data_IF_402703248469
#
_entry.id   IF_402703248469
#
_cell.length_a   1.000
_cell.length_b   1.000
_cell.length_c   1.000
_cell.angle_alpha   90.00
_cell.angle_beta   90.00
_cell.angle_gamma   90.00
#
_symmetry.space_group_name_H-M   'P 1'
#
loop_
_entity.id
_entity.type
_entity.pdbx_description
1 polymer ?
#
# COMPACT_ATOMS: atom_id res chain seq x y z
N UNK A 1 -32.98 -8.51 1.94
CA UNK A 1 -32.53 -9.47 1.14
C UNK A 1 -31.16 -9.16 1.20
N UNK A 2 -30.48 -9.51 1.95
CA UNK A 2 -28.96 -8.95 2.26
C UNK A 2 -28.06 -10.01 1.67
N UNK A 3 -27.31 -9.73 0.71
CA UNK A 3 -26.43 -10.33 0.07
C UNK A 3 -25.34 -11.34 0.91
N UNK A 4 -25.63 -12.92 0.81
CA UNK A 4 -24.72 -13.93 1.19
C UNK A 4 -23.25 -14.13 0.90
N UNK A 5 -22.79 -14.46 1.43
CA UNK A 5 -21.78 -14.85 1.24
C UNK A 5 -20.60 -14.20 0.31
N UNK A 6 -19.25 -14.16 1.10
CA UNK A 6 -18.16 -14.36 0.89
C UNK A 6 -16.79 -14.29 1.29
N UNK A 7 -16.89 -15.46 2.51
CA UNK A 7 -15.90 -15.50 3.37
C UNK A 7 -14.96 -15.96 2.44
N UNK A 8 -13.54 -15.00 1.70
CA UNK A 8 -12.45 -15.64 1.36
C UNK A 8 -11.16 -16.28 2.90
N UNK A 9 -11.32 -17.86 2.64
CA UNK A 9 -9.97 -18.55 2.94
C UNK A 9 -8.70 -18.02 2.86
N UNK A 10 -7.53 -17.68 3.41
CA UNK A 10 -6.24 -16.79 3.35
C UNK A 10 -5.36 -17.44 3.89
N UNK A 11 -4.48 -17.59 2.75
CA UNK A 11 -2.78 -17.76 3.71
C UNK A 11 -2.35 -16.58 3.66
N UNK A 12 -2.49 -15.91 4.74
CA UNK A 12 -1.44 -14.17 5.27
C UNK A 12 -0.13 -15.01 6.48
N UNK A 13 0.84 -14.45 6.05
CA UNK A 13 1.34 -14.42 7.00
C UNK A 13 0.91 -12.81 7.81
N UNK A 14 0.13 -13.11 8.87
CA UNK A 14 0.19 -12.34 10.21
C UNK A 14 -0.52 -12.40 10.67
N UNK A 15 -0.76 -12.43 12.08
CA UNK A 15 -1.16 -13.01 13.14
C UNK A 15 -2.70 -13.25 13.26
N UNK A 16 -3.51 -13.91 13.06
CA UNK A 16 -4.47 -14.27 13.69
C UNK A 16 -5.86 -13.56 14.24
N UNK A 17 -6.58 -13.14 13.15
CA UNK A 17 -7.90 -12.46 13.63
C UNK A 17 -8.99 -13.44 13.23
N UNK A 18 -9.18 -14.57 13.89
CA UNK A 18 -10.55 -15.60 14.30
C UNK A 18 -10.74 -15.83 12.61
N UNK A 19 -9.85 -15.80 12.05
CA UNK A 19 -10.40 -16.52 10.26
C UNK A 19 -9.60 -17.98 10.33
N UNK A 20 -10.74 -18.89 10.06
CA UNK A 20 -10.23 -20.59 9.22
C UNK A 20 -9.05 -20.02 8.11
N UNK A 21 -7.74 -20.91 8.47
CA UNK A 21 -7.07 -21.04 7.58
C UNK A 21 -6.40 -22.70 7.28
N UNK A 22 -7.49 -23.36 8.22
CA UNK A 22 -6.86 -25.22 7.74
C UNK A 22 -7.70 -25.33 6.44
N UNK A 23 -7.96 -24.44 5.75
CA UNK A 23 -7.96 -25.20 3.83
C UNK A 23 -8.37 -23.93 3.34
N UNK A 24 -6.61 -23.26 2.70
CA UNK A 24 -6.66 -21.56 2.74
C UNK A 24 -6.95 -21.99 0.95
N UNK A 25 -7.68 -21.07 0.11
CA UNK A 25 -8.08 -20.83 -1.14
C UNK A 25 -7.70 -19.64 -2.01
N UNK A 26 -7.21 -18.81 -1.23
CA UNK A 26 -7.15 -17.36 -1.31
C UNK A 26 -5.09 -17.19 -0.83
N UNK A 27 -4.44 -16.20 -1.63
CA UNK A 27 -3.14 -16.13 -1.30
C UNK A 27 -3.24 -14.18 -0.65
N UNK A 28 -3.03 -14.30 0.57
CA UNK A 28 -2.27 -12.87 0.49
C UNK A 28 -1.51 -12.11 1.04
N UNK A 29 -0.75 -11.18 0.46
CA UNK A 29 -0.02 -10.86 0.81
C UNK A 29 0.89 -9.39 1.59
N UNK A 30 1.23 -9.12 2.77
CA UNK A 30 1.56 -8.44 3.51
C UNK A 30 2.92 -7.98 3.38
N UNK A 31 3.63 -6.99 4.56
CA UNK A 31 5.02 -7.32 4.88
C UNK A 31 5.31 -8.65 5.75
N UNK A 32 6.11 -9.64 5.28
CA UNK A 32 5.89 -10.90 6.04
C UNK A 32 7.51 -11.65 6.07
N UNK A 33 8.96 -10.77 6.61
CA UNK A 33 9.85 -10.85 6.27
C UNK A 33 10.45 -12.63 6.08
N UNK A 34 10.09 -12.86 7.38
CA UNK A 34 9.97 -14.33 8.00
C UNK A 34 9.30 -15.73 7.11
N UNK A 35 8.45 -15.03 6.06
CA UNK A 35 7.63 -15.86 5.33
C UNK A 35 8.08 -15.59 3.55
N UNK A 36 8.71 -14.40 3.35
CA UNK A 36 9.51 -14.22 2.50
C UNK A 36 10.71 -15.40 2.04
N UNK A 37 10.37 -16.47 1.95
CA UNK A 37 11.52 -17.61 1.93
C UNK A 37 10.96 -18.48 0.32
N UNK A 38 11.95 -19.50 -0.26
CA UNK A 38 11.25 -20.15 -1.40
C UNK A 38 9.96 -20.64 -1.24
N UNK A 39 10.22 -21.61 -0.04
CA UNK A 39 9.19 -22.35 0.51
C UNK A 39 7.48 -22.08 0.61
N UNK A 40 7.92 -21.07 1.33
CA UNK A 40 6.35 -20.16 1.21
C UNK A 40 5.97 -19.37 -0.34
N UNK A 41 7.08 -19.01 -0.96
CA UNK A 41 6.36 -18.02 -1.99
C UNK A 41 5.88 -19.36 -3.17
N UNK A 42 6.85 -20.66 -2.96
CA UNK A 42 6.50 -21.81 -4.25
C UNK A 42 5.19 -22.29 -3.41
N UNK A 43 4.34 -22.58 -1.93
CA UNK A 43 3.08 -23.05 -1.88
C UNK A 43 2.40 -21.98 -2.74
N UNK A 44 2.26 -20.50 -2.09
CA UNK A 44 1.73 -19.84 -2.81
C UNK A 44 1.39 -19.69 -4.39
N UNK A 45 2.22 -19.63 -5.02
CA UNK A 45 2.69 -19.88 -6.56
C UNK A 45 1.52 -21.04 -7.14
N UNK A 46 2.06 -21.96 -6.24
CA UNK A 46 1.38 -23.27 -6.88
C UNK A 46 -0.68 -23.18 -6.18
N UNK A 47 -1.06 -22.27 -5.36
CA UNK A 47 -2.30 -22.46 -4.84
C UNK A 47 -2.98 -21.51 -6.10
N UNK A 48 -2.31 -20.44 -6.92
CA UNK A 48 -2.69 -19.44 -7.21
C UNK A 48 -2.72 -20.01 -8.80
N UNK A 49 -1.65 -21.03 -9.23
CA UNK A 49 -2.03 -21.63 -10.49
C UNK A 49 -2.91 -22.77 -10.21
N UNK A 50 -3.71 -23.14 -9.07
CA UNK A 50 -5.10 -23.61 -8.87
C UNK A 50 -6.12 -22.75 -8.64
N UNK A 51 -5.80 -21.68 -9.23
CA UNK A 51 -7.01 -20.57 -9.51
C UNK A 51 -7.27 -19.63 -7.92
N UNK A 52 -6.33 -19.98 -6.75
CA UNK A 52 -6.61 -18.96 -5.73
C UNK A 52 -6.56 -17.46 -6.03
N UNK A 53 -6.70 -16.95 -5.92
CA UNK A 53 -6.87 -15.10 -5.86
C UNK A 53 -5.58 -14.49 -5.35
N UNK A 54 -4.75 -14.00 -5.67
CA UNK A 54 -3.89 -13.13 -5.31
C UNK A 54 -4.09 -11.97 -4.94
N UNK A 55 -4.31 -11.58 -3.18
CA UNK A 55 -4.17 -10.34 -2.62
C UNK A 55 -3.40 -9.86 -2.45
N UNK A 56 -2.94 -8.66 -2.68
CA UNK A 56 -1.36 -7.77 -1.92
C UNK A 56 -2.47 -6.38 -0.77
N UNK A 57 -1.92 -6.42 0.31
CA UNK A 57 -2.36 -5.46 0.97
C UNK A 57 -1.34 -4.13 0.48
N UNK A 58 -0.17 -3.66 0.35
CA UNK A 58 0.45 -2.90 -0.91
C UNK A 58 1.41 -3.29 -1.71
N UNK A 59 1.70 -2.53 -2.24
CA UNK A 59 3.05 -3.15 -3.61
C UNK A 59 4.32 -1.97 -3.27
N UNK A 60 4.71 -1.61 -1.95
CA UNK A 60 5.41 -0.88 -1.57
C UNK A 60 6.61 -1.24 -2.35
N UNK A 61 8.00 -0.76 -2.65
CA UNK A 61 9.27 -1.77 -3.57
C UNK A 61 10.06 -1.71 -1.72
N UNK A 62 9.96 -0.81 -0.45
CA UNK A 62 11.09 -0.55 0.03
C UNK A 62 10.72 0.35 1.27
N UNK A 63 11.15 0.24 2.39
CA UNK A 63 10.69 1.00 3.70
C UNK A 63 11.87 0.77 4.58
N UNK A 64 11.97 2.09 5.37
CA UNK A 64 12.70 2.87 6.30
C UNK A 64 13.24 1.79 7.56
N UNK A 65 14.13 1.28 7.81
CA UNK A 65 14.28 0.75 9.14
C UNK A 65 15.82 1.21 9.70
N UNK A 66 16.23 0.81 11.11
CA UNK A 66 17.11 1.98 11.80
C UNK A 66 18.47 1.54 11.08
N UNK A 67 18.63 -0.03 10.29
CA UNK A 67 19.60 -0.11 9.98
C UNK A 67 19.82 -0.01 8.27
N UNK A 68 18.71 0.84 7.45
CA UNK A 68 18.79 0.79 6.18
C UNK A 68 17.82 1.10 5.54
N UNK A 69 17.23 0.81 4.55
CA UNK A 69 16.50 0.77 3.07
C UNK A 69 15.83 -0.95 3.47
N UNK A 70 15.01 -1.31 3.66
CA UNK A 70 14.73 -3.11 3.34
C UNK A 70 13.57 -3.02 2.15
N UNK A 71 13.28 -4.25 1.65
CA UNK A 71 12.51 -5.23 0.98
C UNK A 71 11.09 -4.37 1.30
N UNK A 72 10.02 -3.80 -0.04
CA UNK A 72 8.95 -3.84 0.87
C UNK A 72 8.28 -5.96 0.13
N UNK A 73 6.58 -5.38 0.59
CA UNK A 73 6.19 -6.85 0.00
C UNK A 73 6.10 -6.75 -1.13
N UNK A 74 6.06 -5.39 -2.26
CA UNK A 74 5.86 -5.49 -3.74
C UNK A 74 6.86 -6.33 -4.43
N UNK A 75 7.66 -6.64 -4.22
CA UNK A 75 8.91 -7.50 -4.96
C UNK A 75 8.60 -9.11 -4.66
N UNK A 76 7.84 -9.56 -3.71
CA UNK A 76 7.85 -10.90 -3.81
C UNK A 76 5.89 -11.01 -4.08
N UNK A 77 5.55 -9.51 -4.25
CA UNK A 77 4.14 -10.10 -5.18
C UNK A 77 4.42 -9.85 -6.63
N UNK A 78 5.47 -9.08 -6.98
CA UNK A 78 5.55 -8.41 -8.49
C UNK A 78 6.21 -10.10 -8.94
N UNK A 79 7.16 -10.85 -7.83
CA UNK A 79 7.65 -12.01 -8.54
C UNK A 79 6.34 -12.85 -8.62
N UNK A 80 5.20 -13.25 -7.56
CA UNK A 80 4.35 -14.18 -8.08
C UNK A 80 3.29 -13.93 -9.09
N UNK A 81 2.81 -12.71 -9.81
CA UNK A 81 2.27 -12.23 -10.68
C UNK A 81 3.17 -12.17 -11.87
N UNK A 82 4.52 -12.17 -12.47
CA UNK A 82 5.17 -12.87 -13.27
C UNK A 82 5.17 -14.19 -13.05
N UNK A 83 5.56 -14.99 -12.34
CA UNK A 83 5.51 -16.15 -12.13
C UNK A 83 4.17 -17.04 -13.03
N UNK A 84 2.75 -16.52 -12.21
CA UNK A 84 1.65 -16.95 -12.60
C UNK A 84 0.57 -16.29 -13.88
N UNK A 85 1.54 -15.56 -14.29
CA UNK A 85 0.81 -14.27 -15.49
C UNK A 85 -0.44 -13.66 -15.10
N UNK A 86 -0.37 -13.66 -13.43
CA UNK A 86 -1.70 -13.02 -12.75
C UNK A 86 -1.80 -11.58 -12.66
N UNK A 87 -2.45 -10.77 -12.14
CA UNK A 87 -2.34 -9.34 -11.07
C UNK A 87 -2.94 -9.45 -9.79
N UNK A 88 -2.29 -9.02 -8.99
CA UNK A 88 -3.04 -9.28 -7.48
C UNK A 88 -3.84 -8.16 -7.72
N UNK A 89 -4.98 -8.26 -6.80
CA UNK A 89 -5.68 -7.38 -6.20
C UNK A 89 -5.53 -6.46 -5.37
N UNK A 90 -4.73 -5.18 -5.68
CA UNK A 90 -4.04 -4.04 -4.25
C UNK A 90 -5.34 -3.81 -3.29
N UNK A 91 -5.28 -3.67 -2.10
CA UNK A 91 -6.51 -2.97 -1.47
C UNK A 91 -5.89 -2.22 -0.91
N UNK A 92 -4.74 -1.86 -0.67
CA UNK A 92 -3.90 -0.60 0.03
C UNK A 92 -3.25 0.37 -0.70
N UNK A 93 -2.47 1.80 -0.56
CA UNK A 93 -2.00 2.35 -0.92
C UNK A 93 -1.22 1.88 -2.01
N UNK A 94 -1.30 2.49 -3.75
CA UNK A 94 -1.73 3.37 -4.02
C UNK A 94 -3.05 3.70 -4.14
N UNK A 95 -4.15 2.80 -3.77
CA UNK A 95 -5.79 2.38 -4.29
C UNK A 95 -6.42 3.57 -3.99
N UNK A 96 -7.08 4.21 -5.38
CA UNK A 96 -8.23 5.15 -4.48
C UNK A 96 -8.85 4.95 -3.58
N UNK A 97 -9.16 3.81 -3.58
CA UNK A 97 -10.04 3.12 -2.52
C UNK A 97 -10.07 3.43 -0.76
N UNK A 98 -7.96 3.07 -0.83
CA UNK A 98 -7.85 3.41 0.44
C UNK A 98 -7.79 4.79 0.39
N UNK A 99 -7.68 5.53 -0.33
CA UNK A 99 -7.92 7.37 0.30
C UNK A 99 -9.41 7.86 0.54
N UNK A 100 -10.32 7.14 -0.33
CA UNK A 100 -11.66 7.33 -0.17
C UNK A 100 -12.21 7.15 0.91
N UNK A 101 -12.09 5.76 1.50
CA UNK A 101 -12.52 5.49 2.68
C UNK A 101 -12.79 5.86 4.11
N UNK A 102 -11.76 6.71 4.50
CA UNK A 102 -11.80 7.33 5.67
C UNK A 102 -12.55 8.60 5.74
N UNK A 103 -12.80 9.37 4.32
CA UNK A 103 -13.73 10.51 3.96
C UNK A 103 -15.04 10.03 3.61
N UNK A 104 -15.77 8.82 3.29
CA UNK A 104 -17.07 8.35 3.21
C UNK A 104 -17.36 8.49 4.94
N UNK A 105 -16.35 8.32 6.01
CA UNK A 105 -17.10 8.11 7.50
C UNK A 105 -17.50 9.68 8.36
N UNK A 106 -16.29 10.25 7.70
CA UNK A 106 -16.44 11.41 7.84
C UNK A 106 -16.90 12.26 7.07
N UNK A 107 -17.60 13.26 7.01
CA UNK A 107 -18.58 14.25 5.94
C UNK A 107 -16.94 15.04 5.84
N UNK A 108 -16.27 14.76 5.60
CA UNK A 108 -15.04 15.91 5.08
C UNK A 108 -14.96 15.64 3.57
N UNK A 109 -14.57 17.28 3.39
CA UNK A 109 -14.87 17.38 1.84
C UNK A 109 -13.47 16.73 1.54
N UNK A 110 -13.15 15.56 0.23
CA UNK A 110 -11.48 14.96 -0.19
C UNK A 110 -10.76 16.15 -0.36
N UNK A 111 -10.91 17.28 -0.57
CA UNK A 111 -10.57 18.53 -1.38
C UNK A 111 -10.04 19.42 0.00
N UNK A 112 -10.44 18.25 0.98
CA UNK A 112 -9.60 19.30 2.42
C UNK A 112 -9.18 18.59 3.58
N UNK A 113 -9.23 17.50 3.28
CA UNK A 113 -8.38 16.41 4.27
C UNK A 113 -7.66 14.96 3.88
N UNK A 114 -6.75 14.44 4.31
CA UNK A 114 -5.46 14.74 5.02
C UNK A 114 -3.96 14.50 4.20
N UNK A 115 -3.20 14.73 4.21
CA UNK A 115 -1.65 15.08 3.66
C UNK A 115 -1.18 14.17 4.02
N UNK A 116 -0.98 13.23 2.77
CA UNK A 116 0.37 12.38 2.82
C UNK A 116 1.74 12.34 2.31
N UNK A 117 3.00 12.05 3.58
CA UNK A 117 4.00 12.84 3.49
C UNK A 117 4.96 12.31 3.11
N UNK A 118 4.97 10.88 2.95
CA UNK A 118 6.46 9.90 3.31
C UNK A 118 7.00 9.38 1.38
N UNK A 119 6.03 8.95 0.64
CA UNK A 119 6.20 8.25 -0.43
C UNK A 119 5.57 9.04 -1.43
N UNK A 120 6.58 9.33 -2.23
CA UNK A 120 6.19 10.01 -3.72
C UNK A 120 4.78 9.10 -4.52
N UNK A 121 5.70 7.91 -4.76
CA UNK A 121 4.13 7.21 -5.88
C UNK A 121 3.04 6.73 -4.23
N UNK A 122 3.49 5.61 -3.70
CA UNK A 122 2.44 5.53 -2.78
C UNK A 122 1.44 6.12 -2.58
N UNK A 123 2.26 7.27 -1.56
CA UNK A 123 1.71 8.44 -0.58
C UNK A 123 1.17 9.40 -1.61
N UNK A 124 1.98 10.32 -2.02
CA UNK A 124 2.09 11.64 -2.96
C UNK A 124 0.61 11.03 -3.82
N UNK A 125 1.46 10.47 -4.87
CA UNK A 125 0.43 10.07 -5.71
C UNK A 125 -0.23 9.64 -5.89
N UNK A 126 -0.77 8.60 -5.12
CA UNK A 126 -1.93 8.03 -5.04
C UNK A 126 -3.01 9.00 -4.07
N UNK A 127 -3.13 9.91 -3.11
CA UNK A 127 -3.47 10.64 -2.69
C UNK A 127 -3.71 11.50 -3.85
N UNK A 128 -3.22 12.10 -4.87
CA UNK A 128 -3.38 13.49 -5.78
C UNK A 128 -4.28 12.72 -6.92
N UNK A 129 -3.62 11.31 -7.33
CA UNK A 129 -4.99 10.66 -7.79
C UNK A 129 -6.26 10.45 -7.60
N UNK A 130 -6.47 10.67 -6.02
CA UNK A 130 -7.75 10.62 -5.31
C UNK A 130 -8.22 12.12 -5.31
N UNK A 131 -7.69 12.65 -5.99
CA UNK A 131 -8.20 14.41 -5.88
C UNK A 131 -7.72 15.30 -4.42
N UNK A 132 -6.85 14.51 -3.74
CA UNK A 132 -6.30 15.28 -2.84
C UNK A 132 -4.69 15.88 -2.86
N UNK A 133 -4.38 17.42 -2.21
CA UNK A 133 -3.00 17.98 -1.88
C UNK A 133 -2.42 16.56 -1.56
N UNK A 134 -0.82 15.77 -1.97
CA UNK A 134 0.07 15.59 -1.85
C UNK A 134 1.32 16.63 -1.51
N UNK A 135 2.01 16.43 -0.64
CA UNK A 135 3.14 17.27 0.20
C UNK A 135 4.06 16.04 0.44
N UNK A 136 5.44 16.08 0.11
CA UNK A 136 6.51 15.18 -0.09
C UNK A 136 7.61 15.42 0.78
N UNK A 137 7.81 14.61 2.03
CA UNK A 137 9.02 15.41 3.31
C UNK A 137 9.95 14.48 2.71
N UNK A 138 11.16 15.56 2.62
CA UNK A 138 12.40 14.69 2.49
C UNK A 138 12.89 13.74 3.71
N UNK A 139 12.59 13.57 4.81
CA UNK A 139 12.68 12.54 5.81
C UNK A 139 12.09 10.96 5.29
N UNK A 140 13.21 10.34 6.19
CA UNK A 140 12.40 8.77 6.20
C UNK A 140 13.17 7.92 4.92
N UNK A 141 12.53 7.41 4.01
CA UNK A 141 12.71 6.57 2.57
C UNK A 141 13.16 7.56 1.68
N UNK A 142 12.18 8.75 1.46
CA UNK A 142 13.20 9.81 0.44
C UNK A 142 14.18 9.37 -0.36
N UNK A 143 14.13 10.02 -1.59
CA UNK A 143 15.81 10.25 -2.04
C UNK A 143 15.50 11.48 -3.39
N UNK A 144 16.94 11.58 -3.19
CA UNK A 144 17.00 13.10 -4.38
C UNK A 144 16.29 12.50 -5.71
N UNK A 145 15.41 13.33 -5.69
CA UNK A 145 14.28 12.84 -7.25
C UNK A 145 13.44 12.50 -7.16
N UNK A 146 13.04 11.75 -5.93
CA UNK A 146 11.71 11.14 -5.52
C UNK A 146 10.49 12.21 -5.99
N UNK A 147 10.53 13.22 -5.76
CA UNK A 147 9.26 14.25 -6.68
C UNK A 147 9.62 14.95 -7.75
N UNK A 148 9.95 13.90 -8.91
CA UNK A 148 10.10 13.86 -10.15
C UNK A 148 9.32 12.46 -10.66
N UNK A 149 9.22 11.62 -10.20
CA UNK A 149 8.77 10.07 -9.72
C UNK A 149 7.34 10.11 -10.14
N UNK A 150 6.08 11.35 -10.24
CA UNK A 150 5.08 11.12 -10.52
C UNK A 150 4.88 12.55 -11.17
N UNK A 151 3.67 12.59 -11.87
CA UNK A 151 2.81 13.92 -12.60
C UNK A 151 1.48 13.64 -12.24
N UNK A 152 1.25 14.73 -11.79
CA UNK A 152 1.47 15.93 -11.54
C UNK A 152 2.65 15.67 -10.35
N UNK A 153 3.03 16.55 -10.52
CA UNK A 153 4.66 16.43 -9.17
C UNK A 153 4.22 16.88 -7.97
N UNK A 154 4.48 16.78 -6.66
CA UNK A 154 3.84 16.81 -5.25
C UNK A 154 3.05 18.06 -5.52
N UNK A 155 2.15 18.90 -4.61
CA UNK A 155 2.03 19.99 -4.04
C UNK A 155 3.03 20.83 -3.51
N UNK A 156 3.49 20.03 -2.65
CA UNK A 156 4.66 20.78 -1.84
C UNK A 156 6.15 19.71 -1.61
N UNK A 157 7.34 19.98 -1.74
CA UNK A 157 8.14 19.05 -1.02
C UNK A 157 9.02 19.85 -0.27
N UNK A 158 9.02 19.66 1.24
CA UNK A 158 9.69 20.11 2.23
C UNK A 158 10.23 19.33 2.90
N UNK A 159 11.15 19.75 3.69
CA UNK A 159 12.67 19.28 4.86
C UNK A 159 12.20 18.32 5.87
N UNK A 160 11.11 18.22 5.81
CA UNK A 160 10.44 17.64 7.03
C UNK A 160 8.75 17.76 7.71
N UNK A 161 8.23 16.92 8.45
CA UNK A 161 7.23 16.93 8.84
C UNK A 161 6.69 18.46 9.65
N UNK A 162 7.91 19.17 10.31
CA UNK A 162 7.09 20.18 11.02
C UNK A 162 6.85 21.38 9.74
N UNK A 163 7.98 21.21 9.07
CA UNK A 163 7.90 22.21 7.50
C UNK A 163 6.28 22.06 6.90
N UNK A 164 6.20 21.30 6.66
CA UNK A 164 4.86 20.74 6.07
C UNK A 164 3.52 21.30 7.16
N UNK A 165 3.25 21.37 8.33
CA UNK A 165 2.52 21.23 9.27
C UNK A 165 2.70 22.99 9.13
N UNK A 166 3.52 24.46 9.53
CA UNK A 166 3.81 25.04 9.20
C UNK A 166 3.14 25.73 7.75
N UNK A 167 3.51 24.84 6.69
CA UNK A 167 2.92 25.39 5.43
C UNK A 167 1.59 25.44 5.30
N UNK A 168 1.00 24.56 6.06
CA UNK A 168 -0.35 24.47 5.93
C UNK A 168 -1.19 25.26 6.67
N UNK A 169 -0.50 25.37 8.00
CA UNK A 169 -1.33 26.36 8.96
C UNK A 169 -1.04 27.79 8.02
N UNK A 170 -0.19 27.81 7.43
CA UNK A 170 0.43 29.69 6.47
C UNK A 170 -0.91 29.66 5.87
N UNK A 171 -0.81 28.76 4.79
CA UNK A 171 -1.40 28.82 3.44
C UNK A 171 -2.67 28.32 3.13
N UNK A 172 -3.31 27.34 3.80
CA UNK A 172 -4.53 25.82 3.25
C UNK A 172 -5.43 25.89 4.96
N UNK A 173 -5.07 26.91 5.76
CA UNK A 173 -6.00 27.22 6.79
C UNK A 173 -6.23 28.50 7.18
#
# INVERSE_FOLDING_TARGET
RCLSSAFFKYTVVLPSAGIDTSEPDAVVIGLAPDHFNYQSLNKAFRMILDGAPLIAIHKARYYKRKDGLALGPGPFVTGLEYATDCKATVVGKPEKTFFTQPLTQQSCNPYFTPYFLQDARDDVGGAQNAGMLGILVKTGKYREGDERKIEPPPYLTCNSFPDAVEHILQNLL
#
